data_IF_046871630115
#
_entry.id   IF_046871630115
#
_cell.length_a   1.000
_cell.length_b   1.000
_cell.length_c   1.000
_cell.angle_alpha   90.00
_cell.angle_beta   90.00
_cell.angle_gamma   90.00
#
_symmetry.space_group_name_H-M   'P 1'
#
loop_
_entity.id
_entity.type
_entity.pdbx_description
1 polymer ?
#
# COMPACT_ATOMS: atom_id res chain seq x y z
N UNK A 1 -21.16 -14.96 -27.08
CA UNK A 1 -19.67 -14.71 -26.76
C UNK A 1 -19.53 -13.36 -25.55
N UNK A 2 -19.33 -12.33 -26.36
CA UNK A 2 -18.93 -11.65 -25.70
C UNK A 2 -19.63 -11.47 -24.28
N UNK A 3 -20.62 -10.92 -23.60
CA UNK A 3 -21.52 -11.71 -22.92
C UNK A 3 -21.10 -12.80 -21.72
N UNK A 4 -21.14 -13.34 -22.48
CA UNK A 4 -20.05 -14.99 -21.62
C UNK A 4 -18.76 -14.41 -21.15
N UNK A 5 -17.95 -14.23 -21.81
CA UNK A 5 -16.87 -13.66 -21.41
C UNK A 5 -16.58 -12.65 -20.14
N UNK A 6 -17.55 -11.51 -20.65
CA UNK A 6 -17.58 -10.69 -19.63
C UNK A 6 -17.62 -11.46 -18.04
N UNK A 7 -19.14 -11.94 -17.66
CA UNK A 7 -19.58 -12.73 -16.75
C UNK A 7 -18.63 -13.65 -16.14
N UNK A 8 -17.36 -14.72 -16.86
CA UNK A 8 -16.62 -15.51 -16.37
C UNK A 8 -15.18 -14.32 -16.51
N UNK A 9 -14.66 -13.18 -16.25
CA UNK A 9 -13.70 -11.81 -16.02
C UNK A 9 -14.48 -11.42 -14.21
N UNK A 10 -15.89 -11.27 -14.56
CA UNK A 10 -16.43 -10.64 -13.31
C UNK A 10 -16.53 -11.81 -12.42
N UNK A 11 -16.88 -12.76 -12.28
CA UNK A 11 -16.56 -14.11 -11.45
C UNK A 11 -15.37 -14.02 -11.11
N UNK A 12 -13.93 -14.05 -12.06
CA UNK A 12 -13.07 -14.10 -11.27
C UNK A 12 -12.30 -13.26 -10.42
N UNK A 13 -12.82 -11.82 -10.72
CA UNK A 13 -12.22 -10.62 -9.87
C UNK A 13 -13.10 -10.57 -8.43
N UNK A 14 -14.66 -11.14 -8.91
CA UNK A 14 -15.22 -11.16 -7.66
C UNK A 14 -14.72 -12.34 -6.34
N UNK A 15 -13.78 -13.14 -6.67
CA UNK A 15 -13.76 -14.59 -6.11
C UNK A 15 -12.36 -14.10 -5.68
N UNK A 16 -11.84 -12.75 -5.67
CA UNK A 16 -10.99 -11.61 -4.91
C UNK A 16 -11.33 -10.57 -4.34
N UNK A 17 -12.57 -10.83 -3.95
CA UNK A 17 -13.28 -9.18 -3.19
C UNK A 17 -12.73 -8.10 -4.55
N UNK A 18 -13.01 -8.19 -5.68
CA UNK A 18 -12.85 -6.71 -6.31
C UNK A 18 -13.87 -7.03 -7.39
N UNK A 19 -15.03 -5.72 -7.21
CA UNK A 19 -15.91 -6.43 -7.93
C UNK A 19 -15.88 -4.74 -9.10
N UNK A 20 -16.09 -5.33 -10.10
CA UNK A 20 -15.77 -3.81 -11.16
C UNK A 20 -16.87 -3.40 -11.33
N UNK A 21 -17.09 -2.02 -11.87
CA UNK A 21 -18.23 -1.74 -12.35
C UNK A 21 -18.32 -1.93 -13.74
N UNK A 22 -20.00 -1.65 -13.91
CA UNK A 22 -20.33 -2.13 -15.88
C UNK A 22 -19.39 -1.27 -16.43
N UNK A 23 -18.85 -0.18 -16.07
CA UNK A 23 -18.64 1.13 -17.06
C UNK A 23 -16.85 0.30 -17.24
N UNK A 24 -16.13 0.47 -15.99
CA UNK A 24 -14.71 -0.34 -16.58
C UNK A 24 -14.54 -1.54 -16.94
N UNK A 25 -15.48 -2.87 -16.69
CA UNK A 25 -15.39 -3.93 -17.80
C UNK A 25 -15.92 -3.31 -19.03
N UNK A 26 -16.44 -2.91 -19.41
CA UNK A 26 -17.16 -2.20 -21.08
C UNK A 26 -15.87 -1.58 -21.62
N UNK A 27 -15.28 -0.59 -20.99
CA UNK A 27 -13.96 -0.64 -21.33
C UNK A 27 -12.67 -1.31 -21.24
N UNK A 28 -12.61 -2.26 -20.41
CA UNK A 28 -11.31 -3.74 -20.57
C UNK A 28 -11.94 -4.16 -21.98
N UNK A 29 -12.97 -4.75 -22.19
CA UNK A 29 -12.98 -5.68 -22.92
C UNK A 29 -13.22 -4.84 -24.58
N UNK A 30 -13.62 -3.52 -24.43
CA UNK A 30 -13.20 -2.53 -25.79
C UNK A 30 -11.96 -2.55 -26.16
N UNK A 31 -10.59 -2.63 -25.38
CA UNK A 31 -9.18 -2.80 -25.42
C UNK A 31 -8.57 -4.11 -25.68
N UNK A 32 -9.31 -5.36 -25.29
CA UNK A 32 -9.06 -6.78 -25.73
C UNK A 32 -8.90 -7.00 -27.06
N UNK A 33 -8.05 -7.92 -27.67
CA UNK A 33 -7.93 -8.58 -28.72
C UNK A 33 -8.80 -9.28 -29.05
N UNK A 34 -9.72 -10.00 -30.27
CA UNK A 34 -10.67 -10.76 -30.68
C UNK A 34 -9.86 -12.13 -30.17
N UNK A 35 -8.58 -12.76 -30.15
CA UNK A 35 -8.47 -14.01 -30.14
C UNK A 35 -7.47 -14.41 -28.72
N UNK A 36 -7.82 -13.16 -27.74
CA UNK A 36 -6.84 -13.25 -26.52
C UNK A 36 -7.92 -15.12 -25.71
N UNK A 37 -6.33 -15.34 -25.71
CA UNK A 37 -6.78 -16.37 -24.43
C UNK A 37 -7.37 -15.91 -22.80
N UNK A 38 -8.55 -16.97 -22.89
CA UNK A 38 -9.26 -16.28 -21.49
C UNK A 38 -8.28 -16.35 -20.05
N UNK A 39 -7.36 -17.27 -19.95
CA UNK A 39 -6.89 -17.04 -18.58
C UNK A 39 -5.57 -15.86 -18.39
N UNK A 40 -5.18 -15.40 -20.13
CA UNK A 40 -4.25 -14.32 -19.85
C UNK A 40 -5.18 -12.67 -19.92
N UNK A 41 -6.77 -12.87 -20.47
CA UNK A 41 -7.56 -12.01 -20.31
C UNK A 41 -7.83 -11.73 -18.56
N UNK A 42 -7.87 -13.04 -17.62
CA UNK A 42 -8.17 -13.02 -16.49
C UNK A 42 -7.01 -11.90 -15.63
N UNK A 43 -5.89 -12.93 -16.17
CA UNK A 43 -4.48 -12.25 -15.51
C UNK A 43 -4.22 -10.48 -16.05
N UNK A 44 -4.95 -10.38 -16.27
CA UNK A 44 -4.61 -8.47 -17.86
C UNK A 44 -5.91 -8.32 -16.99
N UNK A 45 -7.09 -8.07 -16.74
CA UNK A 45 -7.81 -7.61 -15.98
C UNK A 45 -7.90 -7.73 -14.99
N UNK A 46 -7.29 -8.26 -14.31
CA UNK A 46 -6.75 -8.19 -12.07
C UNK A 46 -5.40 -7.29 -12.39
N UNK A 47 -4.61 -7.50 -13.67
CA UNK A 47 -3.68 -6.71 -13.14
C UNK A 47 -4.07 -5.19 -13.74
N UNK A 48 -4.51 -4.88 -14.58
CA UNK A 48 -5.40 -3.39 -15.19
C UNK A 48 -6.31 -2.67 -13.87
N UNK A 49 -7.00 -3.69 -13.14
CA UNK A 49 -7.64 -3.59 -12.27
C UNK A 49 -7.34 -2.98 -11.29
N UNK A 50 -6.40 -3.49 -10.96
CA UNK A 50 -5.54 -3.08 -10.17
C UNK A 50 -4.77 -2.04 -10.10
N UNK A 51 -4.52 -1.84 -11.45
CA UNK A 51 -3.98 0.03 -11.32
C UNK A 51 -5.13 1.05 -11.65
N UNK A 52 -6.07 0.86 -11.35
CA UNK A 52 -6.79 1.87 -11.62
C UNK A 52 -7.35 2.78 -10.14
N UNK A 53 -7.83 3.96 -9.99
CA UNK A 53 -8.61 4.48 -8.96
C UNK A 53 -9.88 3.70 -7.92
N UNK A 54 -10.20 3.26 -7.59
CA UNK A 54 -10.99 2.19 -6.84
C UNK A 54 -12.23 3.28 -6.53
N UNK A 55 -12.18 3.78 -6.13
CA UNK A 55 -13.59 5.23 -6.27
C UNK A 55 -14.62 5.03 -7.43
N UNK A 56 -13.84 4.95 -8.74
CA UNK A 56 -14.17 4.89 -9.50
C UNK A 56 -14.16 3.44 -10.62
N UNK A 57 -13.65 2.58 -10.38
CA UNK A 57 -13.52 1.19 -10.72
C UNK A 57 -13.97 -0.08 -10.29
N UNK A 58 -14.50 0.44 -9.08
CA UNK A 58 -15.07 -0.92 -8.33
C UNK A 58 -16.57 -0.56 -7.74
N UNK A 59 -17.20 -1.28 -7.57
CA UNK A 59 -18.86 -1.28 -6.72
C UNK A 59 -18.57 -1.83 -6.27
N UNK A 60 -18.33 -2.62 -4.60
CA UNK A 60 -18.06 -2.88 -3.71
C UNK A 60 -19.51 -2.96 -3.03
N UNK A 61 -20.40 -4.62 -3.02
CA UNK A 61 -21.13 -4.93 -1.38
C UNK A 61 -21.06 -3.67 -0.39
N UNK A 62 -22.03 -3.51 0.42
CA UNK A 62 -22.41 -2.90 1.25
C UNK A 62 -21.57 -3.52 2.41
N UNK A 63 -21.17 -4.89 2.94
CA UNK A 63 -20.63 -5.22 4.04
C UNK A 63 -19.32 -5.02 3.83
N UNK A 64 -18.51 -4.89 2.08
CA UNK A 64 -17.37 -4.60 1.83
C UNK A 64 -16.75 -3.17 1.73
N UNK A 65 -17.60 -2.48 2.33
CA UNK A 65 -17.14 -1.28 2.37
C UNK A 65 -17.35 -0.64 3.72
N UNK A 66 -16.40 0.65 4.09
CA UNK A 66 -16.27 0.84 5.95
C UNK A 66 -17.89 1.27 6.17
N UNK A 67 -18.24 0.73 7.63
CA UNK A 67 -19.45 1.55 7.88
C UNK A 67 -19.36 3.23 7.80
N UNK A 68 -20.42 4.25 7.92
CA UNK A 68 -20.34 5.70 7.71
C UNK A 68 -19.92 6.05 8.93
N UNK A 69 -19.89 4.98 10.32
CA UNK A 69 -19.72 5.86 11.57
C UNK A 69 -18.31 5.63 11.89
N UNK A 70 -17.56 4.50 11.04
CA UNK A 70 -15.99 4.06 11.39
C UNK A 70 -15.15 5.31 11.75
N UNK A 71 -15.16 6.34 11.51
CA UNK A 71 -14.78 7.54 12.11
C UNK A 71 -14.55 8.21 13.44
N UNK A 72 -15.92 7.70 14.33
CA UNK A 72 -16.49 8.39 15.33
C UNK A 72 -15.46 7.74 16.68
N UNK A 73 -14.81 8.61 16.76
CA UNK A 73 -13.97 8.37 17.83
C UNK A 73 -14.35 8.51 19.16
N UNK A 74 -15.74 8.46 19.48
CA UNK A 74 -16.13 8.21 21.06
C UNK A 74 -16.05 6.52 20.94
N UNK A 75 -16.29 5.75 19.69
CA UNK A 75 -16.09 4.57 20.27
C UNK A 75 -14.88 4.34 20.26
N UNK A 76 -14.78 3.26 21.80
CA UNK A 76 -13.18 3.21 21.88
C UNK A 76 -12.70 2.04 21.30
N UNK A 77 -13.47 0.89 21.17
CA UNK A 77 -13.16 -0.52 19.95
C UNK A 77 -14.03 -0.82 19.35
N UNK A 78 -13.75 -1.24 18.17
CA UNK A 78 -14.54 -1.99 17.38
C UNK A 78 -14.32 -3.05 16.44
N UNK A 79 -14.38 -3.81 15.55
CA UNK A 79 -14.13 -4.70 14.54
C UNK A 79 -14.68 -4.76 13.31
N UNK A 80 -13.99 -4.31 12.02
CA UNK A 80 -14.88 -4.15 10.81
C UNK A 80 -14.49 -5.88 10.25
N UNK A 81 -15.39 -6.31 10.09
CA UNK A 81 -15.30 -8.29 9.65
C UNK A 81 -14.67 -8.13 8.01
N UNK A 82 -15.24 -7.33 7.37
CA UNK A 82 -14.64 -7.18 6.02
C UNK A 82 -15.28 -8.21 5.06
N UNK A 83 -14.62 -8.65 4.23
CA UNK A 83 -13.72 -8.45 3.25
C UNK A 83 -13.86 -7.11 3.41
N UNK A 84 -12.76 -5.87 3.06
CA UNK A 84 -12.85 -3.95 2.44
C UNK A 84 -11.31 -4.19 1.78
N UNK A 85 -11.71 -3.76 0.56
CA UNK A 85 -10.96 -3.03 -0.36
C UNK A 85 -10.42 -1.67 -0.40
N UNK A 86 -9.49 -1.26 0.20
CA UNK A 86 -8.30 -0.07 0.25
C UNK A 86 -7.40 0.20 -0.29
N UNK A 87 -7.36 1.53 -1.17
CA UNK A 87 -6.12 1.89 -1.16
C UNK A 87 -5.65 2.43 -0.94
N UNK A 88 -4.05 2.31 -0.94
CA UNK A 88 -3.40 3.35 0.00
C UNK A 88 -2.91 4.63 -0.71
N UNK A 89 -3.43 5.50 -0.40
CA UNK A 89 -3.30 7.25 -0.63
C UNK A 89 -1.88 7.65 -0.47
N UNK A 90 -1.35 7.07 1.16
CA UNK A 90 0.07 7.77 2.10
C UNK A 90 0.08 6.64 2.65
N UNK A 91 1.67 6.78 2.69
CA UNK A 91 2.39 6.03 4.07
C UNK A 91 3.71 7.05 4.67
N UNK A 92 3.63 6.64 5.90
CA UNK A 92 4.99 7.41 6.94
C UNK A 92 5.24 6.39 7.77
N UNK A 93 6.94 6.36 7.67
CA UNK A 93 7.69 5.68 8.66
C UNK A 93 7.66 6.71 10.34
N UNK A 94 6.63 6.31 10.90
CA UNK A 94 6.61 7.21 12.91
C UNK A 94 7.47 6.43 13.88
N UNK A 95 8.44 5.44 13.12
CA UNK A 95 9.34 4.72 14.16
C UNK A 95 10.29 5.47 14.07
N UNK A 96 11.03 6.18 12.99
CA UNK A 96 12.42 7.35 12.28
C UNK A 96 11.74 8.39 12.71
N UNK A 97 12.51 9.16 13.23
CA UNK A 97 12.56 10.47 12.98
C UNK A 97 12.38 11.23 11.74
N UNK A 98 12.10 12.32 11.29
CA UNK A 98 12.20 13.02 9.96
C UNK A 98 13.27 13.57 9.67
N UNK A 99 13.92 13.92 9.69
CA UNK A 99 15.21 14.52 10.22
C UNK A 99 16.03 12.89 9.43
N UNK A 100 16.05 12.08 10.06
CA UNK A 100 16.80 11.07 10.33
C UNK A 100 16.78 10.56 8.37
N UNK A 101 15.28 10.34 8.23
CA UNK A 101 14.63 10.47 6.68
C UNK A 101 14.82 10.96 6.13
N UNK A 102 15.08 12.05 6.17
CA UNK A 102 15.59 12.84 5.29
C UNK A 102 16.77 12.98 4.90
N UNK A 103 18.11 12.66 5.71
CA UNK A 103 19.65 12.53 5.57
C UNK A 103 19.18 10.76 5.03
N UNK A 104 18.73 10.40 5.12
CA UNK A 104 18.67 8.99 4.65
C UNK A 104 18.48 9.04 2.66
N UNK A 105 17.26 10.13 2.51
CA UNK A 105 17.17 10.42 1.16
C UNK A 105 18.17 10.81 0.59
N UNK A 106 19.23 11.68 1.36
CA UNK A 106 19.94 12.64 0.03
C UNK A 106 21.21 12.02 0.70
N UNK A 107 21.98 11.05 1.33
CA UNK A 107 22.95 10.11 1.01
C UNK A 107 22.62 9.23 -0.12
N UNK A 108 21.26 8.78 -0.18
CA UNK A 108 21.25 7.87 -1.67
C UNK A 108 21.03 9.02 -3.12
N UNK A 109 20.64 10.05 -2.61
CA UNK A 109 20.60 10.44 -3.90
C UNK A 109 22.59 11.16 -4.17
N UNK A 110 22.88 11.25 -3.36
CA UNK A 110 25.10 11.39 -3.33
C UNK A 110 25.53 10.60 -3.60
N UNK A 111 24.52 9.13 -3.47
CA UNK A 111 25.10 7.71 -4.13
C UNK A 111 26.04 7.03 -3.30
N UNK A 112 26.00 7.69 -2.25
CA UNK A 112 26.77 6.89 -0.58
C UNK A 112 26.28 5.74 -0.09
N UNK A 113 25.39 5.43 -0.74
CA UNK A 113 24.44 3.87 -0.43
C UNK A 113 25.16 2.86 -1.59
N UNK A 114 25.89 3.16 -2.25
CA UNK A 114 26.74 2.02 -3.59
C UNK A 114 28.50 1.77 -2.84
N UNK A 115 28.65 2.06 -1.83
CA UNK A 115 30.19 1.57 -1.70
C UNK A 115 29.31 0.41 -0.41
N UNK A 116 30.22 -0.76 -0.46
CA UNK A 116 29.74 -1.96 0.51
C UNK A 116 30.30 -3.00 0.13
N UNK A 117 30.46 -3.48 -1.12
CA UNK A 117 31.17 -4.85 -0.74
C UNK A 117 32.94 -4.44 -0.32
N UNK A 118 33.25 -4.54 0.85
CA UNK A 118 34.32 -4.64 1.57
C UNK A 118 34.64 -6.13 1.81
N UNK A 119 35.97 -6.46 1.45
CA UNK A 119 36.25 -7.77 1.60
C UNK A 119 37.19 -7.50 2.75
N UNK A 120 36.24 -8.58 3.59
CA UNK A 120 37.02 -8.86 4.77
C UNK A 120 38.34 -9.71 4.84
N UNK A 121 39.31 -9.13 4.22
CA UNK A 121 40.96 -10.07 4.92
C UNK A 121 40.35 -10.35 6.26
N UNK A 122 40.20 -11.42 6.51
CA UNK A 122 40.27 -11.98 8.31
C UNK A 122 41.98 -12.03 8.48
N UNK A 123 41.98 -10.85 8.82
CA UNK A 123 43.28 -10.61 10.07
C UNK A 123 43.00 -10.50 11.41
N UNK A 124 42.91 -11.90 12.23
CA UNK A 124 42.76 -11.91 13.53
C UNK A 124 43.51 -11.23 14.13
N UNK A 125 42.95 -9.94 14.81
CA UNK A 125 43.44 -9.29 16.11
C UNK A 125 42.34 -8.97 17.11
N UNK A 126 42.49 -9.22 18.30
CA UNK A 126 41.33 -8.78 19.15
C UNK A 126 41.91 -7.32 19.73
N UNK A 127 40.56 -7.17 20.04
CA UNK A 127 39.95 -5.85 20.79
C UNK A 127 39.70 -4.74 20.01
N UNK A 128 38.34 -4.06 20.89
CA UNK A 128 38.03 -2.73 20.68
C UNK A 128 36.81 -2.61 19.33
N UNK A 129 35.72 -2.54 20.17
CA UNK A 129 35.02 -1.11 19.91
C UNK A 129 34.67 -0.88 18.19
N UNK A 130 34.38 -1.69 16.99
CA UNK A 130 33.92 -1.68 15.57
C UNK A 130 32.45 -1.23 16.05
N UNK A 131 31.66 0.02 15.37
CA UNK A 131 30.63 0.41 14.88
C UNK A 131 30.31 -0.31 14.17
N UNK A 132 29.90 -1.24 13.63
CA UNK A 132 29.14 -2.18 12.29
C UNK A 132 28.66 -1.05 11.90
N UNK A 133 29.18 -0.45 10.85
CA UNK A 133 28.51 0.46 9.84
C UNK A 133 27.28 -0.27 8.93
N UNK A 134 26.44 -0.79 9.57
CA UNK A 134 24.87 -1.52 9.37
C UNK A 134 24.58 -0.97 7.83
N UNK A 135 24.69 -2.20 6.62
CA UNK A 135 24.07 -1.13 5.32
C UNK A 135 22.65 -0.65 6.14
N UNK A 136 21.74 0.29 4.92
CA UNK A 136 20.57 1.04 5.39
C UNK A 136 19.61 0.26 5.52
N UNK A 137 19.54 -0.16 6.76
CA UNK A 137 18.27 -1.22 7.11
C UNK A 137 17.23 -0.51 7.16
N UNK A 138 16.53 -1.15 5.74
CA UNK A 138 15.00 -0.79 5.61
C UNK A 138 14.51 -0.23 6.82
N UNK A 139 13.86 0.80 6.73
CA UNK A 139 12.96 0.91 8.49
C UNK A 139 11.87 -0.28 8.69
N UNK A 140 11.96 -0.66 9.71
CA UNK A 140 10.87 -2.17 9.97
C UNK A 140 9.70 -1.31 10.50
N UNK A 141 9.52 -0.42 10.64
CA UNK A 141 8.39 0.91 10.96
C UNK A 141 7.68 0.90 12.21
N UNK A 142 6.70 1.74 13.23
CA UNK A 142 6.09 1.16 12.49
C UNK A 142 5.30 2.61 11.67
N UNK A 143 4.94 1.49 10.83
CA UNK A 143 4.43 2.68 9.39
C UNK A 143 2.75 3.31 10.01
N UNK A 144 2.17 4.25 9.44
CA UNK A 144 0.99 5.16 9.19
C UNK A 144 1.08 5.18 8.03
N UNK A 145 -0.30 4.95 8.00
CA UNK A 145 -1.17 3.94 6.49
C UNK A 145 -2.49 5.60 6.43
N UNK A 146 -2.48 5.99 5.17
CA UNK A 146 -3.71 6.95 4.77
C UNK A 146 -4.25 5.87 4.08
N UNK A 147 -5.40 5.32 4.08
CA UNK A 147 -6.29 4.45 3.52
C UNK A 147 -7.48 4.99 2.77
N UNK A 148 -7.79 4.39 1.72
CA UNK A 148 -9.39 4.71 1.17
C UNK A 148 -10.08 3.90 0.84
N UNK A 149 -11.48 3.20 0.88
CA UNK A 149 -12.41 2.61 0.60
C UNK A 149 -13.15 2.89 -1.20
N UNK A 150 -13.39 1.93 -1.91
CA UNK A 150 -14.67 2.59 -2.78
C UNK A 150 -15.48 3.65 -2.83
N UNK A 151 -15.51 3.54 -1.67
CA UNK A 151 -16.76 4.65 -1.55
C UNK A 151 -16.09 6.11 -1.25
N UNK A 152 -14.55 6.00 -1.53
CA UNK A 152 -14.18 7.02 -1.01
C UNK A 152 -13.65 8.04 0.49
N UNK A 153 -14.05 7.05 1.42
CA UNK A 153 -13.96 6.82 3.23
C UNK A 153 -12.51 7.15 2.97
N UNK A 154 -12.15 8.18 3.87
CA UNK A 154 -10.77 8.09 4.09
C UNK A 154 -10.41 8.06 5.91
N UNK A 155 -9.71 6.78 5.76
CA UNK A 155 -8.96 6.75 7.01
C UNK A 155 -7.51 6.10 7.81
N UNK A 156 -7.33 6.68 8.47
CA UNK A 156 -5.56 6.30 9.08
C UNK A 156 -5.94 4.69 9.42
N UNK A 157 -4.84 3.95 9.05
CA UNK A 157 -3.92 3.01 9.73
C UNK A 157 -3.25 3.02 10.64
N UNK A 158 -2.47 2.04 11.42
CA UNK A 158 -1.52 2.23 12.12
C UNK A 158 -1.04 0.45 11.95
N UNK A 159 0.10 0.42 11.94
CA UNK A 159 0.85 -1.11 11.66
C UNK A 159 1.01 -1.35 13.20
N UNK A 160 0.51 -2.24 13.60
CA UNK A 160 1.21 -2.58 15.09
C UNK A 160 1.99 -3.96 15.33
N UNK A 161 2.09 -4.78 13.94
CA UNK A 161 3.41 -5.69 13.89
C UNK A 161 3.75 -5.58 12.12
N UNK A 162 5.16 -5.89 12.30
CA UNK A 162 5.75 -6.01 10.60
C UNK A 162 4.55 -6.87 10.04
N UNK A 163 4.17 -5.82 9.17
CA UNK A 163 3.38 -6.53 7.61
C UNK A 163 4.24 -6.34 6.42
N UNK A 164 5.08 -7.65 5.60
CA UNK A 164 5.24 -7.90 4.48
C UNK A 164 4.56 -7.06 3.34
N UNK A 165 5.49 -6.54 2.92
CA UNK A 165 4.96 -5.19 1.67
C UNK A 165 4.80 -4.18 1.91
N UNK A 166 4.56 -3.84 3.01
CA UNK A 166 4.16 -2.90 3.95
C UNK A 166 5.34 -2.07 4.21
N UNK A 167 5.96 -1.06 3.62
CA UNK A 167 7.04 0.24 3.49
C UNK A 167 7.01 1.27 2.90
N UNK A 168 7.94 2.68 3.35
CA UNK A 168 7.78 3.22 2.78
C UNK A 168 8.35 3.34 1.18
N UNK A 169 8.85 2.14 0.41
CA UNK A 169 9.16 1.97 -1.01
C UNK A 169 8.07 1.16 -1.30
N UNK A 170 6.83 0.99 -0.84
CA UNK A 170 5.37 0.30 -1.27
C UNK A 170 5.33 1.79 -2.85
N UNK A 171 4.35 1.18 -3.54
CA UNK A 171 4.19 2.01 -4.54
C UNK A 171 2.46 2.76 -3.95
N UNK A 172 2.20 3.87 -4.35
CA UNK A 172 0.79 4.42 -4.17
C UNK A 172 -0.23 4.06 -4.40
N UNK A 173 -1.31 4.18 -4.26
CA UNK A 173 -2.39 3.46 -5.29
C UNK A 173 -2.75 2.12 -5.02
N UNK A 174 -1.61 1.29 -4.35
CA UNK A 174 -1.44 -0.40 -3.41
C UNK A 174 -2.72 -0.43 -3.00
N UNK A 175 -3.61 -2.05 -3.32
CA UNK A 175 -4.46 -2.26 -2.87
C UNK A 175 -4.60 -3.23 -1.90
N UNK A 176 -5.12 -3.03 -0.52
CA UNK A 176 -4.92 -3.71 0.60
C UNK A 176 -6.61 -4.42 0.77
N UNK A 177 -6.23 -5.85 1.13
CA UNK A 177 -7.66 -6.41 1.56
C UNK A 177 -7.98 -6.55 3.22
N UNK A 178 -8.74 -6.28 3.76
CA UNK A 178 -9.00 -6.03 5.24
C UNK A 178 -9.94 -7.11 5.60
N UNK A 179 -9.62 -7.41 6.78
CA UNK A 179 -10.26 -8.68 7.23
C UNK A 179 -10.24 -8.77 8.88
N UNK A 180 -11.45 -8.43 9.51
CA UNK A 180 -11.38 -8.77 10.93
C UNK A 180 -10.42 -7.59 11.67
N UNK A 181 -10.75 -6.33 11.23
CA UNK A 181 -9.43 -5.27 11.65
C UNK A 181 -10.20 -4.29 12.54
N UNK A 182 -9.10 -4.45 13.59
CA UNK A 182 -9.89 -3.63 14.92
C UNK A 182 -9.76 -2.22 14.45
N UNK A 183 -10.56 -1.43 14.66
CA UNK A 183 -10.33 -0.03 14.86
C UNK A 183 -10.60 0.73 16.14
N UNK A 184 -9.66 1.37 16.50
CA UNK A 184 -9.59 2.07 17.81
C UNK A 184 -9.64 3.66 17.55
N UNK A 185 -10.64 4.35 18.32
CA UNK A 185 -10.62 5.86 18.07
C UNK A 185 -10.80 6.69 16.49
N UNK A 186 -11.30 5.74 15.70
CA UNK A 186 -11.29 5.98 14.32
C UNK A 186 -10.03 5.34 13.38
N UNK A 187 -9.15 4.88 14.03
CA UNK A 187 -7.58 4.17 13.36
C UNK A 187 -7.79 2.82 13.08
N UNK A 188 -7.16 2.98 12.09
CA UNK A 188 -7.19 0.93 11.77
C UNK A 188 -5.78 0.30 12.46
N UNK A 189 -5.89 -0.90 12.94
CA UNK A 189 -4.92 -1.67 13.78
C UNK A 189 -4.51 -2.89 12.88
N UNK A 190 -3.48 -2.15 11.72
CA UNK A 190 -2.85 -3.59 10.71
C UNK A 190 -1.76 -4.66 11.50
N UNK A 191 -2.22 -5.34 11.08
CA UNK A 191 -1.36 -6.89 12.05
C UNK A 191 -1.70 -7.80 10.75
N UNK A 192 -0.64 -8.73 10.36
CA UNK A 192 -0.45 -9.84 9.16
C UNK A 192 -1.30 -10.39 8.92
N UNK A 193 -2.14 -10.70 9.78
CA UNK A 193 -3.53 -11.56 10.38
C UNK A 193 -4.22 -10.86 9.67
N UNK A 194 -4.89 -9.75 9.48
CA UNK A 194 -5.73 -9.06 8.78
C UNK A 194 -5.28 -8.29 7.81
N UNK A 195 -4.62 -8.60 7.37
CA UNK A 195 -3.88 -7.52 6.08
C UNK A 195 -3.43 -8.36 4.64
N UNK A 196 -4.10 -8.26 3.70
CA UNK A 196 -3.56 -9.00 2.56
C UNK A 196 -3.09 -7.92 1.30
N UNK A 197 -2.02 -8.04 0.98
CA UNK A 197 -1.83 -7.03 -0.07
C UNK A 197 -1.88 -7.55 -1.31
N UNK A 198 -2.74 -7.27 -1.98
CA UNK A 198 -3.22 -7.06 -3.49
C UNK A 198 -2.37 -6.67 -4.62
N UNK A 199 -1.43 -5.75 -4.30
CA UNK A 199 -0.71 -4.85 -5.17
C UNK A 199 -1.49 -3.83 -6.22
N UNK A 200 -0.65 -3.28 -7.27
CA UNK A 200 -0.96 -2.32 -8.03
C UNK A 200 -0.28 -1.25 -7.57
N UNK A 201 -1.00 0.08 -8.80
CA UNK A 201 -0.23 1.11 -8.29
C UNK A 201 -1.09 2.04 -9.46
N UNK A 202 -0.90 3.41 -8.43
CA UNK A 202 -1.66 4.40 -9.41
C UNK A 202 -0.42 5.70 -9.73
N UNK A 203 -0.19 5.34 -10.84
CA UNK A 203 1.56 6.03 -11.69
C UNK A 203 1.47 7.51 -11.25
N UNK A 204 0.29 8.39 -11.56
CA UNK A 204 0.29 9.55 -11.19
C UNK A 204 0.53 9.85 -9.52
N UNK A 205 -0.44 9.05 -8.89
CA UNK A 205 -0.05 9.52 -7.29
C UNK A 205 1.09 8.82 -6.94
N UNK A 206 1.28 7.96 -7.06
CA UNK A 206 2.88 7.40 -6.99
C UNK A 206 4.38 8.29 -7.44
N UNK A 207 4.17 8.73 -8.22
CA UNK A 207 5.15 10.33 -9.22
C UNK A 207 4.79 11.35 -8.17
N UNK A 208 3.74 11.73 -7.72
CA UNK A 208 3.40 12.90 -7.10
C UNK A 208 3.96 12.79 -5.54
N UNK A 209 4.14 11.85 -5.14
CA UNK A 209 4.16 11.02 -3.79
C UNK A 209 5.78 10.79 -3.49
N UNK A 210 6.54 10.45 -4.56
CA UNK A 210 8.10 10.27 -4.15
C UNK A 210 8.76 11.41 -4.71
N UNK A 211 8.23 12.04 -5.68
CA UNK A 211 8.70 13.62 -5.78
C UNK A 211 8.53 14.99 -4.82
N UNK A 212 7.64 14.78 -3.98
CA UNK A 212 7.12 15.57 -3.02
C UNK A 212 7.51 15.20 -1.53
N UNK A 213 8.08 14.05 -1.38
CA UNK A 213 8.59 13.39 -0.41
C UNK A 213 9.71 13.89 0.70
N UNK A 214 10.42 14.44 0.19
CA UNK A 214 11.75 14.99 0.72
C UNK A 214 11.17 16.59 1.28
N UNK A 215 10.50 16.85 0.46
CA UNK A 215 9.84 18.40 1.02
C UNK A 215 8.90 18.30 1.97
N UNK A 216 7.70 17.27 1.56
CA UNK A 216 6.71 17.14 2.80
C UNK A 216 8.05 16.77 4.43
N UNK A 217 8.67 16.06 4.28
CA UNK A 217 9.75 15.21 5.40
C UNK A 217 10.17 16.83 6.12
N UNK A 218 10.92 17.36 5.43
CA UNK A 218 11.48 18.38 5.63
C UNK A 218 10.91 19.60 6.51
N UNK A 219 9.39 19.92 5.81
CA UNK A 219 8.50 20.64 5.71
C UNK A 219 8.13 20.65 7.50
N UNK A 220 7.74 18.94 7.90
CA UNK A 220 7.04 18.20 9.13
C UNK A 220 7.86 18.26 10.34
N UNK A 221 9.23 18.26 9.48
CA UNK A 221 10.51 18.76 10.56
C UNK A 221 10.62 19.87 11.58
N UNK A 222 10.25 20.88 10.99
CA UNK A 222 10.65 22.28 10.83
C UNK A 222 9.32 22.48 11.48
N UNK A 223 8.08 22.11 11.33
CA UNK A 223 6.87 22.58 12.22
C UNK A 223 6.68 21.93 13.94
N UNK A 224 7.58 21.16 13.99
CA UNK A 224 7.67 20.90 15.56
C UNK A 224 8.07 21.44 16.77
N UNK A 225 8.04 22.56 16.17
CA UNK A 225 8.50 23.81 17.74
C UNK A 225 7.21 24.27 18.19
#
# INVERSE_FOLDING_TARGET
>A
MAAGIAAELTQHLNARHLYPTAAWMQGFLSTTRPNTPLPAMKQTSLFRLLATDITTSLHQPAPSVFPSDVLKGTLQSRIVPGPVVCQVLDIEDIGNSRWSQVEAIEARERGEMTKGREIVRVVEQENEGTAEAAAPTQSKGPFKLLLQDSKGLKIYAMELRGIDGINTNMTMGTKLLLRNVHVRRGVLMLEPNNVQVLGGKLEALDKAWKEGRKERLMAAARTTE
#
